data_IF_051620927004
#
_entry.id   IF_051620927004
#
_cell.length_a   1.000
_cell.length_b   1.000
_cell.length_c   1.000
_cell.angle_alpha   90.00
_cell.angle_beta   90.00
_cell.angle_gamma   90.00
#
_symmetry.space_group_name_H-M   'P 1'
#
loop_
_entity.id
_entity.type
_entity.pdbx_description
1 polymer ?
#
# COMPACT_ATOMS: atom_id res chain seq x y z
N UNK A 1 -12.00 -19.78 14.86
CA UNK A 1 -11.65 -20.29 13.30
C UNK A 1 -10.16 -20.19 12.77
N UNK A 2 -9.25 -20.52 11.80
CA UNK A 2 -8.09 -20.19 11.72
C UNK A 2 -8.28 -20.43 9.78
N UNK A 3 -7.39 -19.84 9.53
CA UNK A 3 -7.32 -19.44 7.81
C UNK A 3 -7.31 -20.58 7.39
N UNK A 4 -6.54 -21.68 7.66
CA UNK A 4 -6.46 -22.85 7.10
C UNK A 4 -7.54 -23.42 7.01
N UNK A 5 -8.53 -23.49 8.07
CA UNK A 5 -10.06 -23.85 8.03
C UNK A 5 -10.72 -23.26 7.20
N UNK A 6 -10.35 -21.82 6.96
CA UNK A 6 -11.25 -21.43 5.90
C UNK A 6 -11.30 -21.14 4.78
N UNK A 7 -9.78 -21.77 4.35
CA UNK A 7 -9.32 -22.26 2.77
C UNK A 7 -9.54 -23.50 2.86
N UNK A 8 -9.75 -24.57 3.76
CA UNK A 8 -10.27 -25.97 3.16
C UNK A 8 -12.07 -25.60 3.14
N UNK A 9 -13.04 -25.15 4.26
CA UNK A 9 -14.12 -24.69 3.26
C UNK A 9 -14.27 -24.26 2.47
N UNK A 10 -13.49 -23.36 1.59
CA UNK A 10 -13.67 -22.77 0.43
C UNK A 10 -13.50 -23.91 -0.43
N UNK A 11 -12.88 -24.51 -0.19
CA UNK A 11 -11.72 -25.81 -1.14
C UNK A 11 -13.00 -27.00 -1.22
N UNK A 12 -13.77 -27.39 -0.24
CA UNK A 12 -14.80 -27.94 -0.04
C UNK A 12 -16.24 -27.43 -0.78
N UNK A 13 -16.52 -26.18 -0.64
CA UNK A 13 -17.88 -25.46 -1.48
C UNK A 13 -17.37 -25.48 -2.78
N UNK A 14 -16.05 -24.70 -2.70
CA UNK A 14 -15.93 -24.83 -4.59
C UNK A 14 -15.70 -26.69 -5.22
N UNK A 15 -15.55 -27.19 -4.59
CA UNK A 15 -15.22 -28.81 -5.51
C UNK A 15 -16.81 -29.41 -5.45
N UNK A 16 -18.27 -28.84 -4.32
CA UNK A 16 -19.00 -28.76 -4.30
C UNK A 16 -20.30 -28.29 -5.86
N UNK A 17 -19.94 -26.85 -6.00
CA UNK A 17 -19.76 -26.15 -6.67
C UNK A 17 -19.73 -26.73 -8.68
N UNK A 18 -18.48 -27.04 -8.29
CA UNK A 18 -18.15 -27.92 -9.89
C UNK A 18 -18.79 -29.13 -10.08
N UNK A 19 -19.37 -30.09 -8.80
CA UNK A 19 -19.38 -31.52 -9.02
C UNK A 19 -21.62 -30.60 -9.46
N UNK A 20 -22.00 -30.27 -8.73
CA UNK A 20 -23.41 -29.55 -9.01
C UNK A 20 -23.43 -29.42 -10.76
N UNK A 21 -22.04 -28.16 -10.75
CA UNK A 21 -21.93 -27.69 -12.69
C UNK A 21 -22.12 -28.73 -13.61
N UNK A 22 -21.30 -30.21 -13.05
CA UNK A 22 -21.07 -31.32 -13.79
C UNK A 22 -22.47 -31.74 -14.03
N UNK A 23 -23.09 -31.71 -13.42
CA UNK A 23 -24.54 -32.63 -13.28
C UNK A 23 -25.83 -31.36 -13.79
N UNK A 24 -25.69 -29.82 -13.60
CA UNK A 24 -26.18 -29.57 -14.01
C UNK A 24 -26.07 -29.71 -15.71
N UNK A 25 -25.12 -29.76 -16.54
CA UNK A 25 -24.63 -29.53 -17.60
C UNK A 25 -25.40 -30.78 -18.67
N UNK A 26 -25.77 -31.91 -17.65
CA UNK A 26 -26.17 -33.08 -17.94
C UNK A 26 -28.15 -33.00 -18.27
N UNK A 27 -28.36 -31.90 -17.65
CA UNK A 27 -29.73 -31.62 -17.63
C UNK A 27 -30.32 -30.86 -18.80
N UNK A 28 -31.72 -30.71 -18.91
CA UNK A 28 -32.34 -29.91 -20.32
C UNK A 28 -32.27 -28.91 -19.98
N UNK A 29 -32.63 -28.65 -19.02
CA UNK A 29 -32.96 -26.57 -18.39
C UNK A 29 -31.65 -26.09 -17.47
N UNK A 30 -30.40 -26.19 -18.17
CA UNK A 30 -28.92 -26.07 -17.62
C UNK A 30 -28.97 -24.27 -17.23
N UNK A 31 -30.26 -23.47 -17.13
CA UNK A 31 -29.65 -22.65 -16.91
C UNK A 31 -29.70 -21.91 -15.82
N UNK A 32 -31.49 -22.49 -15.26
CA UNK A 32 -32.21 -22.40 -14.07
C UNK A 32 -30.96 -22.96 -12.93
N UNK A 33 -30.62 -24.26 -13.22
CA UNK A 33 -29.90 -24.97 -12.40
C UNK A 33 -28.61 -24.44 -12.12
N UNK A 34 -27.96 -23.93 -13.02
CA UNK A 34 -26.48 -23.46 -13.00
C UNK A 34 -26.98 -22.02 -12.10
N UNK A 35 -27.76 -21.28 -12.47
CA UNK A 35 -28.03 -20.05 -11.49
C UNK A 35 -28.06 -20.80 -10.04
N UNK A 36 -28.74 -21.60 -10.26
CA UNK A 36 -29.18 -21.93 -8.65
C UNK A 36 -27.93 -22.27 -7.52
N UNK A 37 -27.02 -23.34 -8.53
CA UNK A 37 -25.98 -23.93 -8.13
C UNK A 37 -25.03 -22.04 -7.66
N UNK A 38 -24.64 -21.10 -8.52
CA UNK A 38 -24.12 -20.00 -7.96
C UNK A 38 -24.69 -19.10 -6.87
N UNK A 39 -25.74 -19.53 -6.83
CA UNK A 39 -26.58 -18.31 -5.88
C UNK A 39 -26.30 -19.42 -4.22
N UNK A 40 -26.45 -20.58 -4.16
CA UNK A 40 -26.15 -21.82 -3.28
C UNK A 40 -24.44 -21.57 -2.80
N UNK A 41 -23.76 -21.51 -4.07
CA UNK A 41 -22.02 -21.03 -4.05
C UNK A 41 -22.20 -19.65 -3.21
N UNK A 42 -22.54 -18.67 -3.66
CA UNK A 42 -22.52 -17.31 -2.74
C UNK A 42 -22.82 -17.67 -1.64
N UNK A 43 -23.87 -17.94 -1.47
CA UNK A 43 -24.87 -18.44 -0.13
C UNK A 43 -23.64 -18.90 1.04
N UNK A 44 -22.87 -20.06 0.57
CA UNK A 44 -22.25 -20.47 1.49
C UNK A 44 -20.70 -19.80 1.72
N UNK A 45 -20.22 -19.58 0.69
CA UNK A 45 -19.32 -18.67 0.56
C UNK A 45 -18.81 -16.91 1.31
N UNK A 46 -20.46 -16.48 1.50
CA UNK A 46 -20.73 -15.31 2.31
C UNK A 46 -20.31 -14.97 3.40
N UNK A 47 -20.46 -16.47 4.69
CA UNK A 47 -19.97 -16.16 6.00
C UNK A 47 -18.76 -16.28 5.88
N UNK A 48 -17.70 -17.13 5.11
CA UNK A 48 -16.57 -17.57 5.08
C UNK A 48 -15.69 -16.14 4.89
N UNK A 49 -16.30 -14.97 4.04
CA UNK A 49 -15.59 -14.06 3.38
C UNK A 49 -15.71 -13.02 5.01
N UNK A 50 -16.58 -13.40 6.08
CA UNK A 50 -17.01 -12.48 7.05
C UNK A 50 -15.68 -12.70 8.05
N UNK A 51 -15.90 -14.31 8.41
CA UNK A 51 -14.83 -15.33 9.20
C UNK A 51 -13.22 -14.54 8.70
N UNK A 52 -13.06 -14.71 7.16
CA UNK A 52 -11.55 -14.30 6.54
C UNK A 52 -11.33 -12.93 7.18
N UNK A 53 -12.16 -11.58 7.25
CA UNK A 53 -12.21 -10.38 7.26
C UNK A 53 -11.94 -10.34 9.12
N UNK A 54 -12.33 -10.95 9.81
CA UNK A 54 -12.15 -10.96 11.48
C UNK A 54 -10.80 -11.31 11.82
N UNK A 55 -10.18 -12.44 10.80
CA UNK A 55 -8.95 -13.06 11.00
C UNK A 55 -7.88 -12.40 10.61
N UNK A 56 -8.13 -11.66 9.41
CA UNK A 56 -7.35 -10.71 9.10
C UNK A 56 -7.44 -9.45 9.71
N UNK A 57 -8.13 -8.96 10.62
CA UNK A 57 -8.45 -7.65 11.09
C UNK A 57 -7.46 -7.99 12.59
N UNK A 58 -7.60 -9.41 13.09
CA UNK A 58 -6.57 -9.53 14.24
C UNK A 58 -5.36 -9.57 13.79
N UNK A 59 -5.08 -9.91 12.75
CA UNK A 59 -3.70 -10.32 12.01
C UNK A 59 -3.01 -8.80 12.15
N UNK A 60 -3.94 -7.85 11.79
CA UNK A 60 -3.12 -6.77 11.60
C UNK A 60 -3.23 -5.97 12.61
N UNK A 61 -4.02 -5.86 13.45
CA UNK A 61 -3.93 -5.70 14.80
C UNK A 61 -2.62 -6.14 15.72
N UNK A 62 -2.24 -7.45 15.32
CA UNK A 62 -1.16 -8.03 16.22
C UNK A 62 0.59 -7.56 15.31
N UNK A 63 0.12 -7.55 14.07
CA UNK A 63 1.10 -6.84 13.30
C UNK A 63 1.71 -5.29 13.87
N UNK A 64 0.18 -4.42 13.92
CA UNK A 64 0.44 -3.41 14.19
C UNK A 64 1.12 -3.05 15.74
N UNK A 65 0.85 -3.92 16.58
CA UNK A 65 1.55 -4.10 18.34
C UNK A 65 2.80 -4.21 17.83
N UNK A 66 3.16 -5.33 16.71
CA UNK A 66 4.62 -5.64 16.96
C UNK A 66 5.48 -4.49 16.16
N UNK A 67 4.84 -3.45 15.27
CA UNK A 67 5.48 -2.88 14.85
C UNK A 67 5.70 -1.30 15.59
N UNK A 68 4.66 -1.03 16.58
CA UNK A 68 4.38 -0.21 17.80
C UNK A 68 5.98 -0.47 18.47
N UNK A 69 5.95 -1.47 18.99
CA UNK A 69 7.11 -1.81 19.76
C UNK A 69 8.23 -2.19 19.70
N UNK A 70 8.34 -2.37 18.31
CA UNK A 70 10.09 -2.17 17.60
C UNK A 70 10.33 -0.46 17.18
N UNK A 71 9.22 0.42 17.18
CA UNK A 71 9.24 1.89 17.17
C UNK A 71 9.89 2.20 18.42
N UNK A 72 8.98 2.13 19.50
CA UNK A 72 9.72 2.25 20.98
C UNK A 72 10.36 1.94 21.35
N UNK A 73 11.24 0.84 20.76
CA UNK A 73 12.76 0.09 21.14
C UNK A 73 13.59 0.73 20.38
N UNK A 74 13.68 1.31 18.84
CA UNK A 74 14.33 2.32 18.17
C UNK A 74 14.40 3.28 18.52
N UNK A 75 13.11 3.99 19.19
CA UNK A 75 13.46 5.48 20.20
C UNK A 75 14.41 5.26 20.88
N UNK A 76 13.92 4.14 21.63
CA UNK A 76 14.99 4.56 22.87
C UNK A 76 16.15 4.26 22.90
N UNK A 77 16.88 3.12 21.86
CA UNK A 77 18.34 3.37 21.64
C UNK A 77 18.36 4.67 21.09
N UNK A 78 17.86 5.35 19.67
CA UNK A 78 18.20 6.00 19.71
C UNK A 78 18.20 7.49 20.60
N UNK A 79 17.35 7.39 21.70
CA UNK A 79 18.10 8.82 23.15
C UNK A 79 18.72 8.15 23.58
N UNK A 80 19.36 7.03 24.17
CA UNK A 80 20.40 6.54 24.48
C UNK A 80 21.49 7.09 23.87
N UNK A 81 21.47 6.86 22.16
CA UNK A 81 22.83 7.13 21.46
C UNK A 81 23.06 8.66 21.42
N UNK A 82 22.04 9.50 21.47
CA UNK A 82 22.05 10.78 21.76
C UNK A 82 22.30 11.14 23.07
N UNK A 83 21.94 10.86 24.19
CA UNK A 83 22.59 10.82 25.25
C UNK A 83 24.56 10.42 25.14
N UNK A 84 24.65 9.68 24.96
CA UNK A 84 26.16 9.18 24.78
C UNK A 84 26.82 10.37 23.47
N UNK A 85 26.61 10.37 23.13
CA UNK A 85 26.94 11.85 21.75
C UNK A 85 26.81 13.04 22.42
N UNK A 86 26.14 13.78 23.78
CA UNK A 86 26.12 14.73 24.69
C UNK A 86 27.22 14.20 25.22
N UNK A 87 27.11 13.31 25.87
CA UNK A 87 28.01 12.77 26.77
C UNK A 87 29.83 13.47 26.08
N UNK A 88 30.06 12.83 25.44
CA UNK A 88 31.04 12.53 24.49
C UNK A 88 31.42 14.12 23.73
N UNK A 89 30.56 14.32 23.63
CA UNK A 89 30.67 15.71 22.99
C UNK A 89 31.15 16.81 24.28
N UNK A 90 30.35 17.00 25.44
CA UNK A 90 30.66 17.53 26.51
C UNK A 90 32.56 17.25 27.25
N UNK A 91 32.71 15.98 27.14
CA UNK A 91 33.83 14.95 27.51
C UNK A 91 34.84 16.03 26.95
N UNK A 92 34.93 16.15 25.76
CA UNK A 92 35.44 16.75 24.77
C UNK A 92 35.90 18.53 24.54
N UNK A 93 35.04 18.84 24.85
CA UNK A 93 34.94 20.07 25.77
C UNK A 93 35.87 21.08 26.85
N UNK A 94 35.80 19.93 27.78
CA UNK A 94 36.35 19.68 29.33
C UNK A 94 37.92 19.08 28.58
N UNK A 95 37.97 18.54 27.82
CA UNK A 95 39.76 19.12 27.96
C UNK A 95 39.94 20.08 27.45
N UNK A 96 40.87 20.68 28.15
CA UNK A 96 41.43 21.99 27.63
C UNK A 96 42.44 21.95 26.46
N UNK A 97 41.31 22.88 25.50
CA UNK A 97 42.42 22.93 23.87
C UNK A 97 43.64 23.00 24.63
N UNK A 98 44.20 22.42 24.15
CA UNK A 98 45.64 22.77 24.43
C UNK A 98 46.25 23.19 23.21
N UNK A 99 46.15 24.80 23.25
CA UNK A 99 46.31 25.95 22.51
C UNK A 99 47.07 25.03 21.07
N UNK A 100 46.49 25.05 19.74
CA UNK A 100 47.74 24.27 19.19
C UNK A 100 48.87 25.58 18.93
N UNK A 101 49.93 24.37 19.29
CA UNK A 101 50.97 25.29 19.25
C UNK A 101 51.01 25.09 17.65
N UNK A 102 51.20 26.22 17.46
CA UNK A 102 51.14 26.50 15.35
C UNK A 102 52.49 25.98 15.39
N UNK A 103 52.82 24.56 14.54
CA UNK A 103 54.25 24.01 14.49
C UNK A 103 54.30 25.84 13.62
N UNK A 104 55.62 26.21 13.88
CA UNK A 104 55.96 26.99 12.59
C UNK A 104 56.17 26.72 11.41
N UNK A 105 55.19 27.52 10.47
CA UNK A 105 54.43 27.09 9.13
C UNK A 105 55.49 26.12 8.43
N UNK A 106 55.13 24.94 8.81
CA UNK A 106 56.09 23.72 7.48
C UNK A 106 55.12 24.18 6.37
N UNK A 107 55.65 25.26 5.66
CA UNK A 107 55.17 24.66 4.30
C UNK A 107 55.38 23.24 3.57
N UNK A 108 53.35 23.08 3.45
CA UNK A 108 53.22 22.02 3.02
C UNK A 108 54.21 21.44 2.21
N UNK A 109 55.16 20.50 2.65
CA UNK A 109 55.91 19.97 1.09
C UNK A 109 54.85 19.13 0.31
N UNK A 110 53.88 19.70 -0.40
CA UNK A 110 52.71 18.92 -1.34
C UNK A 110 53.77 17.73 -1.95
N UNK A 111 53.53 17.04 -1.31
CA UNK A 111 53.69 15.47 -2.51
C UNK A 111 52.37 15.54 -3.47
N UNK A 112 53.37 15.45 -4.69
CA UNK A 112 52.36 15.94 -5.81
C UNK A 112 51.49 14.16 -5.94
N UNK A 113 52.31 13.13 -5.66
CA UNK A 113 51.92 12.07 -5.85
C UNK A 113 50.70 11.61 -5.25
N UNK A 114 50.98 11.54 -3.82
CA UNK A 114 49.55 11.77 -3.16
C UNK A 114 48.13 12.36 -3.25
N UNK A 115 48.52 13.43 -3.72
CA UNK A 115 47.70 14.48 -3.86
C UNK A 115 46.99 14.47 -5.80
N UNK A 116 47.22 13.40 -6.70
CA UNK A 116 47.41 12.99 -7.94
C UNK A 116 46.16 11.39 -7.04
N UNK A 117 46.80 10.68 -6.51
CA UNK A 117 45.96 9.80 -6.21
C UNK A 117 44.60 10.04 -5.43
N UNK A 118 44.96 10.87 -4.23
CA UNK A 118 43.33 11.39 -3.92
C UNK A 118 42.41 12.19 -4.95
N UNK A 119 42.58 13.18 -5.80
CA UNK A 119 42.14 13.26 -7.36
C UNK A 119 41.85 12.27 -7.91
N UNK A 120 42.50 11.54 -8.57
CA UNK A 120 42.10 9.86 -8.84
C UNK A 120 40.80 9.06 -8.64
N UNK A 121 41.28 8.73 -6.79
CA UNK A 121 40.04 8.42 -6.05
C UNK A 121 38.84 8.68 -6.39
N UNK A 122 38.87 10.51 -6.04
CA UNK A 122 37.31 10.56 -6.06
C UNK A 122 36.75 10.95 -7.60
N UNK A 123 37.51 10.98 -8.99
CA UNK A 123 36.88 10.50 -9.96
C UNK A 123 36.32 9.84 -10.51
N UNK A 124 36.81 8.09 -9.99
CA UNK A 124 36.52 7.09 -9.96
C UNK A 124 35.34 7.15 -8.86
N UNK A 125 35.24 7.70 -7.36
CA UNK A 125 33.99 7.62 -6.83
C UNK A 125 33.13 8.38 -7.57
N UNK A 126 33.49 9.39 -8.28
CA UNK A 126 32.50 10.31 -9.22
C UNK A 126 31.52 9.92 -10.06
N UNK A 127 32.61 9.20 -10.62
CA UNK A 127 32.23 7.67 -11.93
C UNK A 127 31.49 6.85 -11.07
N UNK A 128 31.92 6.00 -9.97
CA UNK A 128 30.51 4.86 -9.81
C UNK A 128 29.24 5.42 -9.25
N UNK A 129 29.17 6.88 -8.14
CA UNK A 129 27.82 7.10 -7.67
C UNK A 129 27.23 7.80 -9.22
N UNK A 130 27.60 8.33 -9.96
CA UNK A 130 27.33 8.60 -11.62
C UNK A 130 26.56 7.92 -12.32
N UNK A 131 26.94 6.52 -12.28
CA UNK A 131 26.36 5.38 -12.61
C UNK A 131 26.06 4.89 -11.87
N UNK A 132 25.16 4.67 -10.62
CA UNK A 132 24.34 4.25 -9.79
C UNK A 132 23.17 5.05 -10.06
N UNK A 133 23.54 6.22 -10.05
CA UNK A 133 22.66 7.49 -10.13
C UNK A 133 21.75 6.90 -11.81
N UNK A 134 22.65 6.86 -12.60
CA UNK A 134 21.84 6.22 -14.14
C UNK A 134 20.95 5.18 -14.01
N UNK A 135 21.50 3.88 -13.26
CA UNK A 135 20.60 2.67 -12.77
C UNK A 135 19.52 3.23 -12.37
N UNK A 136 19.65 3.79 -11.02
CA UNK A 136 18.32 4.09 -10.06
C UNK A 136 17.62 4.92 -10.76
N UNK A 137 17.66 5.83 -11.98
CA UNK A 137 16.93 6.69 -12.65
C UNK A 137 16.17 5.51 -13.55
N UNK A 138 17.05 5.12 -14.59
CA UNK A 138 16.51 3.68 -15.33
C UNK A 138 15.46 2.94 -14.40
N UNK A 139 15.51 2.37 -13.62
CA UNK A 139 14.49 1.42 -12.30
C UNK A 139 13.34 2.27 -12.33
N UNK A 140 12.99 3.53 -11.85
CA UNK A 140 12.82 4.29 -11.56
C UNK A 140 11.43 4.75 -13.02
N UNK A 141 11.90 4.73 -13.90
CA UNK A 141 11.36 5.16 -15.11
C UNK A 141 10.74 3.33 -15.72
N UNK A 142 11.51 2.21 -15.41
CA UNK A 142 11.08 1.06 -15.86
C UNK A 142 9.32 0.99 -14.67
N UNK A 143 9.53 1.00 -13.49
CA UNK A 143 8.61 1.05 -12.27
C UNK A 143 7.15 1.63 -12.64
N UNK A 144 7.64 3.04 -13.17
CA UNK A 144 6.59 4.34 -13.41
C UNK A 144 5.47 3.39 -14.84
N UNK A 145 6.30 2.97 -16.00
CA UNK A 145 5.81 2.41 -16.69
C UNK A 145 4.84 1.32 -16.64
N UNK A 146 5.70 0.41 -15.06
CA UNK A 146 4.93 -0.84 -15.28
C UNK A 146 3.37 -0.19 -14.43
N UNK A 147 3.65 0.40 -13.52
CA UNK A 147 2.40 1.51 -12.81
C UNK A 147 1.25 1.87 -14.07
N UNK A 148 1.96 2.21 -15.07
CA UNK A 148 0.93 2.82 -16.22
C UNK A 148 0.20 2.03 -16.95
N UNK A 149 0.80 0.66 -17.33
CA UNK A 149 0.34 -0.60 -18.19
C UNK A 149 -0.78 -1.11 -16.75
N UNK A 150 -0.41 -1.18 -15.41
CA UNK A 150 -1.31 -1.58 -14.37
C UNK A 150 -2.79 -1.05 -14.29
N UNK A 151 -2.63 0.18 -14.40
CA UNK A 151 -3.71 1.53 -14.19
C UNK A 151 -4.46 1.57 -15.55
N UNK A 152 -3.78 1.27 -16.81
CA UNK A 152 -4.84 0.95 -18.06
C UNK A 152 -5.68 -0.16 -17.98
N UNK A 153 -4.78 -1.69 -18.15
CA UNK A 153 -5.73 -2.40 -17.54
C UNK A 153 -6.38 -2.96 -16.77
N UNK A 154 -6.32 -2.08 -15.49
CA UNK A 154 -7.39 -2.08 -14.34
C UNK A 154 -8.58 -0.98 -15.27
N UNK A 155 -8.27 0.04 -16.01
CA UNK A 155 -9.33 0.58 -16.46
C UNK A 155 -9.73 0.31 -17.38
N UNK A 156 -9.46 -0.89 -18.09
CA UNK A 156 -10.42 -1.78 -19.57
C UNK A 156 -11.37 -2.29 -18.73
N UNK A 157 -10.49 -3.03 -17.74
CA UNK A 157 -11.53 -4.33 -16.65
C UNK A 157 -12.36 -3.68 -16.25
N UNK A 158 -12.12 -2.45 -15.67
CA UNK A 158 -13.72 -1.69 -15.29
C UNK A 158 -14.47 -1.19 -16.20
N UNK A 159 -14.00 -0.77 -17.41
CA UNK A 159 -14.87 -0.60 -18.82
C UNK A 159 -15.61 -1.49 -18.92
N UNK A 160 -14.98 -3.03 -19.43
CA UNK A 160 -15.74 -3.90 -19.64
C UNK A 160 -16.82 -4.32 -19.02
N UNK A 161 -16.34 -4.40 -17.49
CA UNK A 161 -17.62 -4.77 -15.98
C UNK A 161 -18.75 -4.03 -16.57
N UNK A 162 -18.50 -2.62 -16.29
CA UNK A 162 -19.57 -1.50 -16.58
C UNK A 162 -20.02 -1.46 -18.11
N UNK A 163 -19.55 -1.67 -19.71
CA UNK A 163 -20.47 -2.58 -20.67
C UNK A 163 -21.42 -3.71 -20.53
N UNK A 164 -20.34 -4.55 -19.81
CA UNK A 164 -21.41 -5.78 -19.59
C UNK A 164 -22.41 -5.83 -18.13
N UNK A 165 -22.69 -4.94 -17.75
CA UNK A 165 -23.65 -4.39 -16.74
C UNK A 165 -24.51 -3.69 -17.42
N UNK A 166 -24.09 -3.01 -18.43
CA UNK A 166 -24.79 -2.00 -19.34
C UNK A 166 -25.67 -2.76 -19.81
N UNK A 167 -24.96 -3.28 -21.09
CA UNK A 167 -25.92 -4.53 -21.66
C UNK A 167 -27.02 -5.61 -20.97
N UNK A 168 -26.55 -5.98 -19.85
CA UNK A 168 -27.72 -6.63 -19.00
C UNK A 168 -28.72 -5.71 -18.22
N UNK A 169 -28.48 -4.43 -18.21
CA UNK A 169 -29.58 -3.81 -17.85
C UNK A 169 -30.53 -3.26 -18.72
N UNK A 170 -30.21 -3.35 -19.99
CA UNK A 170 -31.06 -3.06 -21.23
C UNK A 170 -32.00 -4.08 -21.52
N UNK A 171 -32.17 -5.55 -20.51
CA UNK A 171 -32.96 -6.35 -21.19
C UNK A 171 -34.33 -6.42 -19.83
N UNK A 172 -34.30 -5.91 -18.53
CA UNK A 172 -35.34 -5.73 -17.95
C UNK A 172 -35.81 -4.28 -17.09
N UNK A 173 -35.70 -3.11 -17.65
CA UNK A 173 -36.03 -1.51 -16.88
C UNK A 173 -37.14 -1.04 -17.59
N UNK A 174 -38.38 -1.10 -16.86
CA UNK A 174 -39.42 -0.65 -17.72
C UNK A 174 -39.04 0.67 -16.12
N UNK A 175 -39.46 1.85 -17.20
CA UNK A 175 -38.99 3.34 -16.81
C UNK A 175 -39.50 3.67 -14.99
N UNK A 176 -38.35 4.22 -14.12
CA UNK A 176 -38.85 4.33 -13.20
C UNK A 176 -39.32 5.86 -13.34
N UNK A 177 -40.68 6.37 -12.85
CA UNK A 177 -41.13 7.91 -12.76
C UNK A 177 -40.24 8.73 -12.09
N UNK A 178 -40.23 9.85 -12.92
CA UNK A 178 -39.03 10.93 -12.43
C UNK A 178 -39.26 11.50 -11.11
N UNK A 179 -38.23 12.00 -10.41
CA UNK A 179 -38.34 12.35 -8.39
C UNK A 179 -39.04 13.66 -8.69
N UNK A 180 -40.04 13.85 -7.90
CA UNK A 180 -40.83 14.45 -7.61
C UNK A 180 -40.13 15.96 -6.67
N UNK A 181 -39.62 16.71 -7.73
CA UNK A 181 -38.82 17.87 -7.15
C UNK A 181 -39.64 18.77 -5.54
N UNK A 182 -39.58 17.98 -4.99
CA UNK A 182 -40.29 18.74 -3.88
C UNK A 182 -39.87 20.53 -3.73
N UNK A 183 -40.42 21.28 -3.27
CA UNK A 183 -40.10 22.75 -4.06
C UNK A 183 -39.25 22.75 -2.39
N UNK A 184 -38.08 23.29 -2.29
CA UNK A 184 -37.27 23.38 -1.17
C UNK A 184 -37.75 24.89 -0.38
N UNK A 185 -37.84 25.27 0.74
CA UNK A 185 -38.61 26.14 1.10
C UNK A 185 -37.68 27.17 0.53
N UNK A 186 -37.88 28.45 0.48
CA UNK A 186 -37.11 29.65 0.15
C UNK A 186 -36.79 30.09 1.33
N UNK A 187 -35.28 31.24 1.41
CA UNK A 187 -34.62 31.22 2.55
C UNK A 187 -35.44 32.66 3.30
N UNK A 188 -36.51 33.31 2.53
CA UNK A 188 -37.39 33.91 3.18
C UNK A 188 -38.61 33.42 3.98
N UNK A 189 -38.73 32.31 4.06
CA UNK A 189 -39.89 31.82 5.52
C UNK A 189 -38.89 31.28 6.26
N UNK A 190 -38.10 31.22 6.89
CA UNK A 190 -36.92 30.47 7.87
C UNK A 190 -37.07 31.53 8.75
N UNK A 191 -37.47 33.20 8.54
CA UNK A 191 -37.16 34.04 9.51
C UNK A 191 -38.80 34.19 10.01
N UNK A 192 -39.58 33.17 10.22
CA UNK A 192 -40.92 33.46 10.62
C UNK A 192 -40.81 32.88 12.11
N UNK A 193 -39.92 32.48 12.95
CA UNK A 193 -39.76 31.34 13.63
C UNK A 193 -39.51 32.72 15.14
N UNK A 194 -40.22 32.42 16.11
CA UNK A 194 -40.14 33.43 17.33
C UNK A 194 -39.02 32.47 17.99
N UNK A 195 -38.13 33.59 18.39
CA UNK A 195 -37.08 32.74 19.50
C UNK A 195 -37.60 32.94 20.68
N UNK A 196 -37.29 31.99 20.62
CA UNK A 196 -37.78 31.91 22.68
C UNK A 196 -36.40 31.13 23.25
#
# INVERSE_FOLDING_TARGET
MTRAQIEAERARVEKDYQDKVRECRQRFVVTSCLEDARDERIRLLRPLDRAEHIVNAEDRERRGVAARARVLENERQAAADEARRKTESVRMADHPASAPQVPAAKTPRANPELHQRQQAQQDAEAKAKAADRRDAAAERRVKAQQRQRKASEDLALRDQKRASAASSAKGNATPKPDPIHLPTPSASDIKALPRR
#
